data_IF_676623897611
#
_entry.id   IF_676623897611
#
_cell.length_a   1.000
_cell.length_b   1.000
_cell.length_c   1.000
_cell.angle_alpha   90.00
_cell.angle_beta   90.00
_cell.angle_gamma   90.00
#
_symmetry.space_group_name_H-M   'P 1'
#
loop_
_entity.id
_entity.type
_entity.pdbx_description
1 polymer ?
#
# COMPACT_ATOMS: atom_id res chain seq x y z
N UNK A 1 3.69 -14.71 -25.66
CA UNK A 1 4.19 -13.23 -24.78
C UNK A 1 5.11 -13.10 -23.53
N UNK A 2 5.64 -12.76 -23.13
CA UNK A 2 5.97 -12.35 -21.79
C UNK A 2 6.22 -10.38 -21.64
N UNK A 3 5.71 -10.06 -20.38
CA UNK A 3 5.87 -8.43 -19.99
C UNK A 3 7.15 -8.27 -19.04
N UNK A 4 7.23 -7.28 -19.45
CA UNK A 4 8.23 -6.98 -18.75
C UNK A 4 7.71 -4.92 -18.30
N UNK A 5 8.24 -5.23 -16.89
CA UNK A 5 7.15 -3.64 -16.10
C UNK A 5 8.18 -3.25 -15.78
N UNK A 6 8.22 -2.09 -15.65
CA UNK A 6 8.82 -0.69 -15.07
C UNK A 6 8.05 0.15 -14.67
N UNK A 7 8.13 0.79 -12.96
CA UNK A 7 7.18 1.70 -12.87
C UNK A 7 7.79 3.35 -13.25
N UNK A 8 7.03 4.41 -12.98
CA UNK A 8 7.63 5.33 -13.61
C UNK A 8 7.63 6.78 -12.92
N UNK A 9 6.76 6.74 -11.66
CA UNK A 9 6.38 7.78 -11.20
C UNK A 9 7.44 7.92 -10.16
N UNK A 10 7.35 9.86 -9.90
CA UNK A 10 8.18 10.25 -9.10
C UNK A 10 7.47 10.62 -7.72
N UNK A 11 7.83 10.90 -6.82
CA UNK A 11 7.46 11.15 -5.45
C UNK A 11 7.53 12.49 -5.09
N UNK A 12 6.29 13.41 -4.18
CA UNK A 12 6.26 14.57 -3.85
C UNK A 12 7.10 15.27 -2.82
N UNK A 13 8.23 14.59 -2.75
CA UNK A 13 9.47 14.54 -2.08
C UNK A 13 11.03 15.85 -2.72
N UNK A 14 11.11 16.79 -1.79
CA UNK A 14 12.31 17.65 -1.95
C UNK A 14 13.60 16.73 -1.99
N UNK A 15 14.46 16.75 -3.38
CA UNK A 15 15.72 16.09 -3.30
C UNK A 15 16.46 17.23 -2.54
N UNK A 16 17.18 16.46 -1.73
CA UNK A 16 18.23 17.08 -0.90
C UNK A 16 19.63 17.13 -1.18
N UNK A 17 19.87 16.29 -1.73
CA UNK A 17 21.42 15.82 -2.43
C UNK A 17 21.65 17.06 -3.73
N UNK A 18 22.83 17.34 -3.33
CA UNK A 18 23.51 18.47 -4.46
C UNK A 18 24.44 18.24 -5.60
N UNK A 19 23.72 16.63 -6.54
CA UNK A 19 24.12 16.09 -7.48
C UNK A 19 24.22 16.84 -9.17
N UNK A 20 25.03 16.88 -9.83
CA UNK A 20 24.48 17.47 -11.14
C UNK A 20 23.26 17.15 -11.71
N UNK A 21 22.43 15.97 -11.28
CA UNK A 21 21.62 15.48 -12.14
C UNK A 21 20.62 15.35 -10.94
N UNK A 22 20.70 15.83 -9.60
CA UNK A 22 19.59 16.46 -8.74
C UNK A 22 18.13 16.86 -9.19
N UNK A 23 17.06 16.48 -8.92
CA UNK A 23 16.11 16.95 -9.18
C UNK A 23 15.72 18.60 -8.87
N UNK A 24 15.33 19.53 -9.57
CA UNK A 24 14.90 20.63 -9.12
C UNK A 24 13.39 21.19 -9.34
N UNK A 25 12.72 20.00 -9.50
CA UNK A 25 11.49 20.62 -10.08
C UNK A 25 10.50 20.56 -8.83
N UNK A 26 9.53 21.17 -9.18
CA UNK A 26 8.20 21.68 -8.05
C UNK A 26 7.20 21.45 -8.66
N UNK A 27 6.17 20.72 -8.29
CA UNK A 27 5.05 20.83 -8.62
C UNK A 27 3.82 21.09 -7.31
N UNK A 28 2.52 21.36 -7.23
CA UNK A 28 1.30 21.44 -6.55
C UNK A 28 0.99 20.09 -6.33
N UNK A 29 0.91 19.46 -5.00
CA UNK A 29 0.21 18.40 -4.42
C UNK A 29 -0.26 18.42 -3.18
N UNK A 30 -1.87 18.13 -3.66
CA UNK A 30 -2.50 18.78 -2.21
C UNK A 30 -2.77 19.95 -2.21
N UNK A 31 -2.95 20.77 -2.76
CA UNK A 31 -2.89 22.06 -2.68
C UNK A 31 -1.69 22.93 -2.02
N UNK A 32 -0.07 22.40 -2.10
CA UNK A 32 0.72 22.56 -1.07
C UNK A 32 1.77 22.37 -2.17
N UNK A 33 3.06 23.64 -2.42
CA UNK A 33 4.23 23.98 -3.14
C UNK A 33 4.93 22.62 -2.85
N UNK A 34 5.91 21.55 -3.42
CA UNK A 34 6.36 20.60 -2.83
C UNK A 34 7.76 20.08 -3.96
N UNK A 35 8.69 19.57 -3.84
CA UNK A 35 9.63 19.41 -4.94
C UNK A 35 9.29 17.97 -5.51
N UNK A 36 10.02 17.40 -6.46
CA UNK A 36 9.15 16.21 -6.73
C UNK A 36 10.93 15.63 -7.21
N UNK A 37 11.00 14.09 -6.63
CA UNK A 37 12.30 13.57 -7.00
C UNK A 37 11.93 11.86 -7.40
N UNK A 38 12.65 10.88 -7.48
CA UNK A 38 12.59 9.22 -7.75
C UNK A 38 13.57 8.88 -6.34
N UNK A 39 12.47 8.94 -5.24
CA UNK A 39 12.62 8.57 -3.97
C UNK A 39 12.42 7.27 -3.70
N UNK A 40 11.54 6.81 -4.42
CA UNK A 40 11.55 5.21 -4.97
C UNK A 40 12.35 4.01 -6.04
N UNK A 41 13.37 5.14 -6.59
CA UNK A 41 14.00 4.53 -7.74
C UNK A 41 13.22 3.85 -9.16
N UNK A 42 12.52 4.54 -9.38
CA UNK A 42 11.61 4.02 -10.63
C UNK A 42 12.34 4.77 -11.78
N UNK A 43 12.63 5.83 -11.44
CA UNK A 43 13.94 5.91 -12.66
C UNK A 43 15.08 5.13 -13.14
N UNK A 44 15.55 4.49 -11.71
CA UNK A 44 16.97 3.01 -12.35
C UNK A 44 15.53 2.42 -12.74
N UNK A 45 14.52 1.50 -12.23
CA UNK A 45 13.78 0.70 -12.89
C UNK A 45 13.36 0.87 -14.44
N UNK A 46 12.74 2.09 -15.30
CA UNK A 46 12.57 2.76 -16.46
C UNK A 46 14.17 2.43 -17.03
N UNK A 47 15.15 2.71 -16.54
CA UNK A 47 16.74 2.99 -17.33
C UNK A 47 17.29 1.03 -17.30
N UNK A 48 17.10 0.45 -16.43
CA UNK A 48 17.10 -1.01 -16.63
C UNK A 48 16.10 -1.43 -17.90
N UNK A 49 14.79 -1.12 -18.05
CA UNK A 49 14.01 -1.50 -18.68
C UNK A 49 14.19 -0.88 -20.48
N UNK A 50 15.11 0.23 -20.30
CA UNK A 50 14.86 0.69 -21.46
C UNK A 50 16.84 -0.22 -22.02
N UNK A 51 17.49 -0.21 -21.22
CA UNK A 51 18.40 -1.13 -21.47
C UNK A 51 18.22 -2.47 -21.90
N UNK A 52 17.48 -3.07 -21.70
CA UNK A 52 16.67 -4.91 -21.44
C UNK A 52 16.07 -4.43 -23.18
N UNK A 53 15.15 -3.31 -23.34
CA UNK A 53 14.70 -3.14 -24.30
C UNK A 53 15.72 -3.02 -26.12
N UNK A 54 16.62 -2.33 -25.61
CA UNK A 54 17.84 -2.03 -26.63
C UNK A 54 18.69 -3.56 -26.88
N UNK A 55 19.12 -4.01 -25.64
CA UNK A 55 19.55 -5.26 -26.14
C UNK A 55 18.46 -6.81 -26.78
N UNK A 56 17.34 -6.58 -26.35
CA UNK A 56 16.82 -7.70 -27.19
C UNK A 56 16.18 -6.89 -28.53
N UNK A 57 16.06 -5.65 -28.65
CA UNK A 57 16.13 -5.49 -30.20
C UNK A 57 17.20 -5.45 -31.10
N UNK A 58 18.34 -5.30 -30.77
CA UNK A 58 19.45 -6.00 -31.32
C UNK A 58 19.74 -7.50 -31.30
N UNK A 59 18.86 -8.36 -30.60
CA UNK A 59 19.36 -9.87 -30.20
C UNK A 59 17.66 -10.54 -30.81
N UNK A 60 16.66 -9.90 -32.25
CA UNK A 60 15.42 -10.43 -32.21
C UNK A 60 15.31 -11.89 -32.54
N UNK A 61 16.55 -12.09 -33.51
CA UNK A 61 16.95 -13.50 -34.17
C UNK A 61 16.88 -14.71 -32.98
N UNK A 62 17.37 -14.35 -31.68
CA UNK A 62 17.21 -15.46 -30.64
C UNK A 62 15.86 -15.09 -30.16
N UNK A 63 14.79 -15.23 -29.77
CA UNK A 63 13.87 -14.54 -29.31
C UNK A 63 12.62 -15.75 -29.65
N UNK A 64 12.26 -16.49 -28.60
CA UNK A 64 11.47 -17.47 -29.15
C UNK A 64 9.98 -16.83 -28.79
N UNK A 65 9.58 -15.71 -29.37
CA UNK A 65 8.25 -15.48 -28.61
C UNK A 65 8.56 -13.40 -28.64
N UNK A 66 6.94 -13.43 -28.46
CA UNK A 66 6.97 -11.55 -28.41
C UNK A 66 7.47 -11.21 -26.56
N UNK A 67 7.59 -9.90 -26.76
CA UNK A 67 8.17 -9.08 -25.21
C UNK A 67 7.15 -7.70 -25.22
N UNK A 68 6.07 -7.93 -24.81
CA UNK A 68 5.73 -6.91 -24.32
C UNK A 68 6.34 -5.68 -23.19
N UNK A 69 6.84 -4.36 -23.20
CA UNK A 69 7.33 -3.46 -22.00
C UNK A 69 6.28 -2.68 -21.58
N UNK A 70 6.07 -2.94 -20.36
CA UNK A 70 5.26 -1.90 -19.69
C UNK A 70 5.62 -1.21 -18.69
N UNK A 71 5.55 0.28 -19.35
CA UNK A 71 5.74 1.32 -18.44
C UNK A 71 4.53 2.18 -17.37
N UNK A 72 4.62 1.44 -16.46
CA UNK A 72 3.38 1.91 -15.51
C UNK A 72 3.49 3.02 -14.89
N UNK A 73 2.39 4.04 -14.98
CA UNK A 73 2.58 5.58 -13.78
C UNK A 73 1.86 4.92 -12.51
N UNK A 74 1.90 6.06 -11.69
CA UNK A 74 1.33 5.98 -10.65
C UNK A 74 1.34 4.68 -9.76
N UNK A 75 2.50 4.33 -9.56
CA UNK A 75 2.61 2.83 -8.66
C UNK A 75 2.66 3.19 -7.24
N UNK A 76 2.82 4.20 -6.76
CA UNK A 76 2.84 4.85 -5.38
C UNK A 76 1.13 5.49 -5.16
N UNK A 77 0.18 5.55 -5.92
CA UNK A 77 -1.16 5.78 -6.10
C UNK A 77 -1.31 6.86 -6.67
N UNK A 78 -2.42 7.30 -7.28
CA UNK A 78 -3.16 8.69 -7.49
C UNK A 78 -3.04 9.43 -6.62
N UNK A 79 -3.34 10.82 -7.27
CA UNK A 79 -3.87 11.76 -6.37
C UNK A 79 -5.21 11.70 -5.39
N UNK A 80 -6.15 11.97 -4.83
CA UNK A 80 -7.18 11.61 -4.22
C UNK A 80 -8.16 12.45 -4.92
N UNK A 81 -9.02 11.36 -5.55
CA UNK A 81 -9.76 11.46 -6.73
C UNK A 81 -9.94 11.74 -8.41
N UNK A 82 -8.43 11.29 -8.50
CA UNK A 82 -7.83 10.75 -10.00
C UNK A 82 -7.58 9.74 -9.66
N UNK A 83 -7.91 8.72 -11.08
CA UNK A 83 -7.40 6.91 -10.85
C UNK A 83 -5.97 6.89 -11.83
N UNK A 84 -5.51 5.62 -11.21
CA UNK A 84 -4.41 5.33 -12.00
C UNK A 84 -3.41 4.35 -11.80
N UNK A 85 -2.50 4.04 -12.22
CA UNK A 85 -1.64 2.73 -11.67
C UNK A 85 -2.07 2.02 -12.76
N UNK A 86 -1.46 0.53 -12.27
CA UNK A 86 -2.17 -0.39 -12.83
C UNK A 86 -3.30 -0.91 -13.33
N UNK A 87 -4.51 -0.37 -12.09
CA UNK A 87 -5.65 -0.49 -12.49
C UNK A 87 -6.58 0.24 -13.46
N UNK A 88 -5.94 1.52 -13.56
CA UNK A 88 -6.39 2.21 -14.73
C UNK A 88 -5.84 1.35 -16.31
N UNK A 89 -4.60 1.12 -15.76
CA UNK A 89 -4.06 0.53 -17.21
C UNK A 89 -4.70 -0.89 -17.83
N UNK A 90 -5.41 -1.42 -16.81
CA UNK A 90 -6.15 -2.63 -17.12
C UNK A 90 -7.86 -2.46 -17.34
N UNK A 91 -8.39 -1.18 -16.88
CA UNK A 91 -9.54 -0.68 -17.47
C UNK A 91 -9.53 0.05 -18.68
N UNK A 92 -8.25 0.49 -19.55
CA UNK A 92 -7.71 0.74 -20.40
C UNK A 92 -7.28 -0.24 -21.76
N UNK A 93 -7.78 -1.69 -20.90
CA UNK A 93 -7.25 -2.70 -22.20
C UNK A 93 -6.14 -2.98 -22.34
N UNK A 94 -5.20 -2.40 -21.28
CA UNK A 94 -3.63 -2.93 -21.89
C UNK A 94 -3.47 -4.48 -22.10
N UNK A 95 -4.56 -5.32 -21.81
CA UNK A 95 -4.41 -6.81 -22.03
C UNK A 95 -5.19 -7.57 -23.26
N UNK A 96 -5.93 -6.43 -23.96
CA UNK A 96 -7.61 -6.75 -24.28
C UNK A 96 -6.96 -7.46 -25.64
N UNK A 97 -5.71 -7.13 -26.35
CA UNK A 97 -5.51 -7.65 -27.12
C UNK A 97 -4.85 -9.09 -27.59
N UNK A 98 -3.77 -8.37 -26.22
CA UNK A 98 -3.04 -10.03 -26.07
C UNK A 98 -2.77 -10.21 -24.80
N UNK A 99 -2.96 -11.08 -23.75
CA UNK A 99 -2.39 -11.60 -22.96
C UNK A 99 -0.77 -12.08 -22.51
N UNK A 100 -0.28 -11.40 -21.58
CA UNK A 100 0.97 -12.22 -21.53
C UNK A 100 0.96 -13.49 -20.64
N UNK A 101 1.68 -14.64 -20.95
CA UNK A 101 1.81 -15.66 -20.42
C UNK A 101 2.08 -15.37 -19.18
N UNK A 102 3.51 -14.72 -18.88
CA UNK A 102 3.99 -13.87 -17.61
C UNK A 102 4.76 -12.77 -17.87
N UNK A 103 4.43 -11.87 -16.36
CA UNK A 103 4.76 -10.28 -16.15
C UNK A 103 6.20 -10.76 -14.87
N UNK A 104 7.11 -9.65 -15.59
CA UNK A 104 8.37 -9.69 -14.53
C UNK A 104 8.52 -8.32 -14.42
N UNK A 105 8.66 -7.79 -13.29
CA UNK A 105 9.38 -6.20 -12.86
C UNK A 105 10.57 -6.64 -11.80
N UNK A 106 11.04 -5.73 -11.65
CA UNK A 106 12.44 -5.69 -10.61
C UNK A 106 11.64 -4.42 -9.20
N UNK A 107 12.82 -4.58 -8.60
CA UNK A 107 12.38 -3.36 -7.54
C UNK A 107 14.17 -3.04 -7.20
N UNK A 108 14.62 -1.42 -6.98
CA UNK A 108 15.63 -1.48 -6.54
C UNK A 108 15.58 -1.49 -4.89
N UNK A 109 16.71 -1.89 -3.64
CA UNK A 109 16.23 -1.74 -2.81
C UNK A 109 17.92 -1.94 -2.09
N UNK A 110 17.85 -1.85 -0.67
CA UNK A 110 19.39 -1.67 -0.25
C UNK A 110 19.94 -2.97 0.34
N UNK A 111 20.77 -3.62 -0.89
CA UNK A 111 21.77 -4.75 -1.14
C UNK A 111 23.21 -4.45 -1.47
N UNK A 112 23.74 -5.13 -1.18
CA UNK A 112 25.00 -5.19 -2.21
C UNK A 112 25.15 -5.23 -3.49
N UNK A 113 25.73 -4.48 -4.77
CA UNK A 113 25.91 -4.19 -5.67
C UNK A 113 25.92 -5.87 -6.38
N UNK A 114 25.14 -6.12 -7.61
CA UNK A 114 25.22 -7.23 -8.44
C UNK A 114 24.23 -8.44 -7.49
N UNK A 115 23.56 -8.28 -6.47
CA UNK A 115 23.23 -9.28 -5.54
C UNK A 115 21.37 -8.55 -6.26
N UNK A 116 20.42 -9.99 -6.96
CA UNK A 116 19.28 -10.19 -7.22
C UNK A 116 19.10 -11.12 -6.19
N UNK A 117 17.65 -10.99 -5.72
CA UNK A 117 17.16 -11.21 -4.25
C UNK A 117 15.82 -11.42 -4.94
N UNK A 118 15.22 -13.03 -4.84
CA UNK A 118 14.11 -13.61 -4.76
C UNK A 118 13.51 -14.70 -4.62
N UNK A 119 12.23 -15.41 -3.94
CA UNK A 119 11.85 -15.97 -3.21
C UNK A 119 10.89 -17.11 -4.17
N UNK A 120 10.44 -17.82 -4.07
CA UNK A 120 8.94 -18.67 -4.36
C UNK A 120 7.73 -17.82 -3.26
N UNK A 121 6.67 -17.37 -3.97
CA UNK A 121 5.44 -17.16 -3.66
C UNK A 121 5.38 -15.62 -3.11
N UNK A 122 4.86 -14.95 -2.73
CA UNK A 122 4.63 -13.54 -2.19
C UNK A 122 6.17 -13.09 -1.87
N UNK A 123 6.98 -12.04 -2.72
CA UNK A 123 7.87 -11.46 -2.43
C UNK A 123 8.01 -10.65 -1.32
N UNK A 124 6.87 -9.55 -1.99
CA UNK A 124 6.52 -8.09 -0.96
C UNK A 124 4.77 -8.44 -0.52
N UNK A 125 4.13 -8.23 0.96
CA UNK A 125 3.44 -8.06 1.34
C UNK A 125 2.55 -6.92 0.40
N UNK A 126 0.83 -7.06 1.08
CA UNK A 126 0.08 -6.19 0.48
C UNK A 126 0.03 -4.74 1.14
N UNK A 127 -0.08 -3.98 0.92
CA UNK A 127 -0.36 -2.47 1.37
C UNK A 127 -1.75 -1.95 1.31
N UNK A 128 -2.34 -1.51 2.31
CA UNK A 128 -3.84 -1.05 2.65
C UNK A 128 -3.83 -0.34 3.35
N UNK A 129 -4.28 1.01 3.55
CA UNK A 129 -4.90 1.60 3.91
C UNK A 129 -6.20 1.26 5.13
N UNK A 130 -6.90 1.49 5.78
CA UNK A 130 -7.93 1.67 7.12
C UNK A 130 -7.91 2.52 7.64
N UNK A 131 -9.34 3.07 7.69
CA UNK A 131 -9.60 4.20 8.26
C UNK A 131 -10.90 4.16 9.41
N UNK A 132 -10.89 4.16 10.63
CA UNK A 132 -11.87 4.00 11.46
C UNK A 132 -11.89 6.14 12.35
N UNK A 133 -13.19 6.15 12.38
CA UNK A 133 -14.10 7.28 12.71
C UNK A 133 -14.68 7.00 14.08
N UNK A 134 -14.48 6.99 15.23
CA UNK A 134 -15.16 6.93 16.33
C UNK A 134 -16.16 7.79 17.14
N UNK A 135 -16.95 7.62 16.82
CA UNK A 135 -18.43 9.01 17.37
C UNK A 135 -19.05 8.69 18.48
N UNK A 136 -18.53 9.95 19.10
CA UNK A 136 -18.96 10.07 20.60
C UNK A 136 -19.78 11.07 20.87
N UNK A 137 -20.03 11.85 21.47
CA UNK A 137 -20.74 13.12 22.48
C UNK A 137 -20.02 14.12 23.00
N UNK A 138 -20.01 15.14 22.74
CA UNK A 138 -19.00 16.62 23.29
C UNK A 138 -19.72 16.80 24.63
N UNK A 139 -19.06 16.98 25.85
CA UNK A 139 -18.86 16.98 26.70
C UNK A 139 -17.74 18.22 27.70
N UNK A 140 -18.22 18.68 28.61
CA UNK A 140 -16.90 19.34 29.35
C UNK A 140 -16.01 18.48 30.42
N UNK A 141 -14.78 17.99 30.10
CA UNK A 141 -13.67 17.76 30.86
C UNK A 141 -13.98 17.08 31.88
N UNK A 142 -14.44 18.53 32.83
CA UNK A 142 -14.79 18.17 33.87
C UNK A 142 -16.36 17.22 34.58
N UNK A 143 -16.80 17.22 33.25
CA UNK A 143 -18.01 16.17 33.66
C UNK A 143 -18.36 15.70 32.45
N UNK A 144 -17.48 14.55 32.35
CA UNK A 144 -17.66 13.34 31.64
C UNK A 144 -18.76 12.94 31.04
N UNK A 145 -19.53 11.97 32.33
CA UNK A 145 -20.70 11.42 32.32
C UNK A 145 -21.89 12.27 31.89
N UNK A 146 -21.53 13.57 31.30
CA UNK A 146 -22.39 14.59 30.84
C UNK A 146 -22.59 14.11 28.66
N UNK A 147 -21.19 13.27 28.50
CA UNK A 147 -21.37 12.74 27.14
C UNK A 147 -20.52 11.59 27.02
N UNK A 148 -20.21 11.07 25.79
CA UNK A 148 -19.69 10.23 25.29
C UNK A 148 -18.27 10.19 25.05
N UNK A 149 -17.29 9.62 25.75
CA UNK A 149 -15.77 10.09 25.76
C UNK A 149 -15.16 9.18 24.50
N UNK A 150 -15.08 9.78 23.02
CA UNK A 150 -14.61 8.96 21.86
C UNK A 150 -12.72 9.13 22.21
N UNK A 151 -12.40 10.10 23.36
CA UNK A 151 -10.31 9.52 23.11
C UNK A 151 -10.03 8.47 23.76
N UNK A 152 -11.20 8.09 25.16
CA UNK A 152 -10.85 7.15 25.29
C UNK A 152 -10.97 5.67 24.79
N UNK A 153 -12.49 5.60 24.27
CA UNK A 153 -12.70 4.24 23.36
C UNK A 153 -11.53 4.45 21.96
N UNK A 154 -11.29 5.31 21.18
CA UNK A 154 -9.78 5.03 20.40
C UNK A 154 -8.81 4.16 20.62
N UNK A 155 -8.30 5.30 22.05
CA UNK A 155 -6.89 4.07 22.66
C UNK A 155 -6.91 3.08 23.08
N UNK A 156 -8.38 2.62 23.28
CA UNK A 156 -8.55 1.29 23.88
C UNK A 156 -8.55 0.30 22.02
N UNK A 157 -9.43 0.53 21.27
CA UNK A 157 -9.10 0.37 20.22
C UNK A 157 -7.72 -0.15 19.39
N UNK A 158 -7.11 1.32 19.38
CA UNK A 158 -5.46 1.26 19.21
C UNK A 158 -5.36 -0.12 19.83
N UNK A 159 -5.07 -0.28 21.22
CA UNK A 159 -4.17 -1.34 21.90
C UNK A 159 -5.03 -2.10 21.92
N UNK A 160 -6.23 -2.78 21.58
CA UNK A 160 -7.27 -3.62 21.41
C UNK A 160 -7.16 -5.06 19.86
N UNK A 161 -6.93 -3.85 18.64
CA UNK A 161 -6.54 -3.63 17.66
C UNK A 161 -5.29 -4.65 17.20
N UNK A 162 -3.87 -4.45 18.34
CA UNK A 162 -2.90 -5.05 18.36
C UNK A 162 -3.09 -6.64 18.77
N UNK A 163 -4.03 -7.11 19.49
CA UNK A 163 -4.54 -8.28 19.31
C UNK A 163 -4.69 -9.23 18.43
N UNK A 164 -5.20 -8.56 17.24
CA UNK A 164 -5.42 -9.37 16.11
C UNK A 164 -4.70 -10.43 15.86
N UNK A 165 -3.33 -9.78 15.39
CA UNK A 165 -2.08 -10.34 15.25
C UNK A 165 -1.42 -11.19 16.30
N UNK A 166 -1.61 -10.52 17.39
CA UNK A 166 -0.89 -11.43 18.62
C UNK A 166 -1.48 -12.54 19.07
N UNK A 167 -2.92 -12.67 18.68
CA UNK A 167 -3.86 -13.82 19.62
C UNK A 167 -5.02 -14.32 18.60
N UNK A 168 -5.50 -13.88 17.19
CA UNK A 168 -6.60 -14.42 16.93
C UNK A 168 -6.00 -14.78 15.16
N UNK A 169 -5.01 -14.32 14.38
CA UNK A 169 -4.34 -14.81 13.61
C UNK A 169 -3.00 -15.93 13.36
N UNK A 170 -3.42 -17.21 12.84
CA UNK A 170 -2.32 -18.02 12.94
C UNK A 170 -1.06 -17.41 11.79
N UNK A 171 -0.25 -16.89 12.59
CA UNK A 171 1.25 -16.49 12.06
C UNK A 171 1.78 -17.25 11.34
N UNK A 172 1.89 -18.88 11.53
CA UNK A 172 2.91 -20.31 10.72
C UNK A 172 1.75 -20.25 9.75
N UNK A 173 1.05 -19.89 9.53
CA UNK A 173 0.11 -19.76 8.33
C UNK A 173 0.67 -18.51 7.46
N UNK A 174 0.10 -17.23 7.57
CA UNK A 174 0.90 -15.62 6.96
C UNK A 174 1.32 -15.02 8.20
N UNK A 175 2.11 -13.92 7.84
CA UNK A 175 2.53 -13.13 8.55
C UNK A 175 1.26 -11.89 8.22
N UNK A 176 1.31 -10.79 8.80
CA UNK A 176 0.64 -9.95 8.98
C UNK A 176 0.87 -8.42 10.20
N UNK A 177 0.69 -7.43 9.33
CA UNK A 177 1.31 -5.81 9.97
C UNK A 177 -0.04 -5.37 10.24
N UNK A 178 -0.44 -4.61 11.42
CA UNK A 178 -1.76 -3.56 11.71
C UNK A 178 -0.74 -2.70 12.71
N UNK A 179 -0.89 -1.59 12.03
CA UNK A 179 -0.85 -0.01 12.63
C UNK A 179 -1.12 1.30 12.08
N UNK A 180 -1.67 1.53 13.48
CA UNK A 180 -2.30 2.99 13.35
C UNK A 180 -1.40 3.75 13.77
N UNK A 181 -1.40 4.47 12.56
CA UNK A 181 -0.50 5.83 12.30
C UNK A 181 -0.32 7.25 12.58
N UNK A 182 -2.06 7.13 12.54
CA UNK A 182 -2.44 8.47 12.89
C UNK A 182 -3.63 8.04 13.68
N UNK A 183 -3.75 9.43 14.83
CA UNK A 183 -5.00 9.50 15.30
C UNK A 183 -4.96 10.97 15.85
N UNK A 184 -5.92 11.29 15.65
CA UNK A 184 -6.76 12.82 15.37
C UNK A 184 -7.94 13.18 16.43
N UNK A 185 -7.83 13.71 17.56
CA UNK A 185 -9.29 14.43 17.87
C UNK A 185 -9.32 15.34 18.89
N UNK A 186 -10.17 16.18 19.36
CA UNK A 186 -10.55 17.77 19.99
C UNK A 186 -9.57 18.59 19.26
N UNK A 187 -9.88 19.90 20.31
CA UNK A 187 -9.45 21.06 19.90
C UNK A 187 -8.76 21.88 21.48
N UNK A 188 -9.11 21.26 22.39
CA UNK A 188 -8.54 22.06 23.61
C UNK A 188 -9.10 20.77 24.94
N UNK A 189 -7.98 21.35 25.65
CA UNK A 189 -7.67 20.23 26.84
C UNK A 189 -9.17 19.75 27.46
N UNK A 190 -9.78 20.93 27.73
CA UNK A 190 -11.05 20.64 28.93
C UNK A 190 -12.30 20.29 28.54
N UNK A 191 -12.22 20.06 27.00
CA UNK A 191 -13.20 19.73 26.21
C UNK A 191 -13.25 17.99 25.94
N UNK A 192 -13.77 17.46 25.98
CA UNK A 192 -14.28 16.01 25.18
C UNK A 192 -15.19 16.16 24.11
N UNK A 193 -14.47 15.62 22.88
CA UNK A 193 -14.73 16.16 21.50
C UNK A 193 -16.27 14.79 20.84
N UNK A 194 -16.69 15.31 19.90
CA UNK A 194 -17.76 14.60 18.89
C UNK A 194 -17.20 13.28 18.69
N UNK A 195 -15.97 13.27 18.16
CA UNK A 195 -15.28 12.37 17.02
C UNK A 195 -14.23 12.63 17.42
N UNK A 196 -13.59 10.87 17.02
CA UNK A 196 -11.96 11.18 16.71
C UNK A 196 -11.43 10.08 15.64
N UNK A 197 -10.78 10.73 14.79
CA UNK A 197 -10.26 9.89 13.10
C UNK A 197 -8.82 9.20 14.08
N UNK A 198 -8.95 7.85 13.15
CA UNK A 198 -7.99 7.19 12.95
C UNK A 198 -7.38 6.46 11.73
N UNK A 199 -6.47 6.97 11.73
CA UNK A 199 -6.18 5.75 10.21
C UNK A 199 -4.62 4.62 10.11
N UNK A 200 -4.52 3.75 10.03
CA UNK A 200 -3.61 2.96 9.43
C UNK A 200 -3.63 2.37 8.27
N UNK A 201 -2.40 0.97 8.91
CA UNK A 201 -1.64 0.19 7.45
C UNK A 201 -2.19 -1.04 7.91
N UNK A 202 -2.46 -1.46 7.03
CA UNK A 202 -2.72 -3.49 7.08
C UNK A 202 -1.33 -3.74 5.97
N UNK A 203 -0.99 -4.98 6.22
CA UNK A 203 0.25 -5.53 4.98
C UNK A 203 0.32 -6.81 5.58
N UNK A 204 0.19 -8.10 4.65
CA UNK A 204 -0.51 -9.33 4.57
C UNK A 204 0.32 -10.06 3.26
N UNK A 205 0.64 -10.93 3.52
CA UNK A 205 0.88 -12.18 2.38
C UNK A 205 -0.53 -12.74 1.45
N UNK A 206 -0.84 -12.93 2.35
CA UNK A 206 -2.41 -13.63 1.65
C UNK A 206 -3.67 -13.36 1.45
N UNK A 207 -4.42 -13.19 0.71
CA UNK A 207 -5.79 -12.38 0.48
C UNK A 207 -6.61 -12.87 1.55
N UNK A 208 -6.57 -13.99 1.53
CA UNK A 208 -7.57 -14.68 2.53
C UNK A 208 -7.19 -14.12 4.30
N UNK A 209 -6.31 -13.74 4.47
CA UNK A 209 -6.18 -12.96 5.72
C UNK A 209 -6.12 -11.61 5.61
N UNK A 210 -6.14 -11.23 4.52
CA UNK A 210 -6.46 -9.81 4.49
C UNK A 210 -8.33 -9.21 5.26
N UNK A 211 -8.96 -10.18 3.91
CA UNK A 211 -10.16 -10.56 4.36
C UNK A 211 -10.53 -10.48 5.99
N UNK A 212 -9.78 -11.79 6.53
CA UNK A 212 -10.10 -12.08 7.52
C UNK A 212 -9.52 -10.70 9.04
N UNK A 213 -8.36 -9.92 8.63
CA UNK A 213 -8.16 -8.71 9.30
C UNK A 213 -8.87 -7.94 9.14
N UNK A 214 -10.20 -7.96 8.26
CA UNK A 214 -11.23 -6.59 7.79
C UNK A 214 -12.25 -6.87 8.86
N UNK A 215 -12.89 -8.23 8.98
CA UNK A 215 -13.70 -8.90 10.18
C UNK A 215 -13.48 -8.60 11.04
N UNK A 216 -12.15 -8.86 11.63
CA UNK A 216 -11.68 -8.85 13.00
C UNK A 216 -11.38 -7.36 13.84
N UNK A 217 -10.59 -6.23 12.59
CA UNK A 217 -10.78 -4.95 12.68
C UNK A 217 -12.36 -4.42 13.09
N UNK A 218 -13.15 -4.67 12.41
CA UNK A 218 -14.69 -4.30 12.18
C UNK A 218 -15.01 -4.84 13.80
N UNK A 219 -14.79 -6.32 13.68
CA UNK A 219 -14.94 -6.84 14.92
C UNK A 219 -14.62 -6.05 16.60
N UNK A 220 -13.35 -5.90 16.33
CA UNK A 220 -12.72 -5.14 17.39
C UNK A 220 -13.07 -3.88 17.69
N UNK A 221 -13.53 -2.92 16.65
CA UNK A 221 -13.37 -1.74 16.74
C UNK A 221 -15.13 -1.47 17.17
N UNK A 222 -15.79 -2.25 16.75
CA UNK A 222 -17.02 -2.19 16.81
C UNK A 222 -17.66 -2.59 18.72
N UNK A 223 -16.77 -3.64 18.63
CA UNK A 223 -17.04 -3.87 20.20
C UNK A 223 -16.54 -3.08 21.26
N UNK A 224 -15.09 -2.79 21.32
CA UNK A 224 -14.88 -1.87 22.37
C UNK A 224 -15.41 -0.44 22.06
N UNK A 225 -15.57 0.10 21.06
CA UNK A 225 -16.47 1.48 21.13
C UNK A 225 -18.03 1.34 21.67
N UNK A 226 -18.40 0.19 21.58
CA UNK A 226 -19.79 -0.15 21.93
C UNK A 226 -19.28 -0.42 23.79
N UNK A 227 -18.90 -0.82 24.30
CA UNK A 227 -18.42 -1.04 25.27
C UNK A 227 -18.46 0.53 26.42
N UNK A 228 -18.26 1.36 25.15
CA UNK A 228 -17.91 2.83 26.22
C UNK A 228 -19.34 3.72 25.08
N UNK A 229 -20.26 3.45 25.03
CA UNK A 229 -21.30 3.80 24.38
C UNK A 229 -21.10 4.54 23.15
N UNK A 230 -20.13 4.32 22.59
CA UNK A 230 -19.32 5.03 21.56
C UNK A 230 -19.81 4.51 19.97
N UNK A 231 -19.71 5.06 18.90
CA UNK A 231 -20.45 4.37 17.47
C UNK A 231 -19.09 4.28 16.75
N UNK A 232 -19.08 3.46 15.69
CA UNK A 232 -17.35 3.64 14.77
C UNK A 232 -18.36 3.77 13.56
N UNK A 233 -17.58 4.63 12.40
CA UNK A 233 -17.45 4.05 11.37
C UNK A 233 -16.29 3.59 10.63
N UNK A 234 -16.00 3.03 9.65
CA UNK A 234 -15.30 1.94 9.35
C UNK A 234 -14.44 2.02 8.21
N UNK A 235 -13.86 2.29 7.29
CA UNK A 235 -13.60 2.27 5.54
C UNK A 235 -11.96 1.52 5.62
N UNK A 236 -12.26 0.53 4.78
CA UNK A 236 -11.18 0.00 4.25
C UNK A 236 -10.95 0.32 2.58
N UNK A 237 -9.74 0.77 2.41
CA UNK A 237 -9.41 1.53 0.90
C UNK A 237 -9.55 0.65 -0.19
N UNK A 238 -10.83 1.25 -0.68
CA UNK A 238 -11.22 0.34 -2.09
C UNK A 238 -9.90 -0.72 -3.42
N UNK A 239 -9.04 0.17 -2.81
CA UNK A 239 -8.04 -0.70 -3.57
C UNK A 239 -6.39 -0.79 -3.08
N UNK A 240 -6.58 -1.50 -1.98
CA UNK A 240 -4.99 -2.25 -1.50
C UNK A 240 -4.12 -3.19 -2.84
N UNK A 241 -2.91 -2.38 -2.79
CA UNK A 241 -1.97 -3.27 -3.13
C UNK A 241 -2.07 -4.74 -3.27
N UNK A 242 -2.29 -5.88 -3.80
CA UNK A 242 -2.52 -7.54 -3.89
C UNK A 242 -0.60 -7.64 -3.47
N UNK A 243 -0.30 -8.61 -2.57
CA UNK A 243 0.87 -9.36 -2.45
C UNK A 243 1.54 -9.49 -3.68
N UNK A 244 2.73 -8.57 -3.79
CA UNK A 244 3.60 -9.31 -5.02
C UNK A 244 3.88 -10.68 -5.31
N UNK A 245 3.22 -11.26 -6.25
CA UNK A 245 3.34 -12.80 -6.57
C UNK A 245 4.53 -13.09 -7.94
N UNK A 246 5.45 -13.47 -7.46
CA UNK A 246 5.98 -14.16 -8.21
C UNK A 246 5.01 -15.78 -8.83
N UNK A 247 4.08 -15.64 -8.70
CA UNK A 247 2.90 -16.72 -8.34
C UNK A 247 1.89 -17.52 -9.46
N UNK A 248 2.10 -16.07 -10.59
CA UNK A 248 1.51 -16.38 -12.04
C UNK A 248 1.79 -17.28 -13.34
N UNK A 249 2.81 -17.96 -12.63
CA UNK A 249 3.82 -18.78 -13.77
C UNK A 249 4.08 -19.89 -13.22
N UNK A 250 3.54 -21.27 -13.31
CA UNK A 250 3.57 -22.29 -12.52
C UNK A 250 5.08 -22.26 -13.14
N UNK A 251 6.37 -22.26 -12.82
CA UNK A 251 7.73 -22.49 -13.08
C UNK A 251 8.02 -24.31 -12.84
N UNK A 252 8.39 -24.45 -14.40
CA UNK A 252 8.57 -26.49 -14.19
C UNK A 252 9.25 -26.95 -12.83
N UNK A 253 9.85 -26.30 -12.18
CA UNK A 253 10.07 -26.30 -10.74
C UNK A 253 9.44 -26.71 -9.50
N UNK A 254 7.64 -25.86 -9.96
CA UNK A 254 6.73 -26.13 -8.65
C UNK A 254 5.91 -27.00 -9.14
N UNK A 255 6.37 -28.15 -10.16
CA UNK A 255 5.49 -29.02 -10.68
C UNK A 255 5.89 -30.41 -9.68
N UNK A 256 7.10 -30.39 -9.10
CA UNK A 256 7.64 -31.62 -8.71
C UNK A 256 7.77 -31.55 -7.51
N UNK A 257 6.38 -30.88 -6.22
CA UNK A 257 6.07 -31.15 -4.97
C UNK A 257 4.73 -31.42 -4.95
#
# INVERSE_FOLDING_TARGET
>A
LIALRADMDALPVTEKLNLPFSSKQVTTYQGREVGVMHACGHDAHMAVLLGVAEFLSKNTDKLNGDIMLIFQPAEEGSPEGEEGGAELMLKEGIFDEEKPDAIYGMHVTNAPHGIVVTKPGPMMASSEAFRIKVLGKQSLGSRPWGGIDPVVAAADIVTTLQTIVSRRLNILDSQAVITVGIIQGGTRNNIIPDEVFMEGTIRTFDESYRDKIHEEITTVATNVASAHNAEVEIQFAPYGSYPCLLYTSPSPRDRTR
#
